data_IF_116779715045
#
_entry.id   IF_116779715045
#
_cell.length_a   1.000
_cell.length_b   1.000
_cell.length_c   1.000
_cell.angle_alpha   90.00
_cell.angle_beta   90.00
_cell.angle_gamma   90.00
#
_symmetry.space_group_name_H-M   'P 1'
#
loop_
_entity.id
_entity.type
_entity.pdbx_description
1 polymer ?
#
# COMPACT_ATOMS: atom_id res chain seq x y z
N UNK A 1 -10.35 4.19 -9.10
CA UNK A 1 -11.32 3.26 -7.62
C UNK A 1 -12.41 2.35 -8.45
N UNK A 2 -12.81 1.62 -7.88
CA UNK A 2 -14.36 1.11 -8.04
C UNK A 2 -15.08 1.11 -6.55
N UNK A 3 -16.50 1.11 -6.44
CA UNK A 3 -17.59 1.13 -5.60
C UNK A 3 -18.88 -0.09 -6.04
N UNK A 4 -18.66 -0.81 -4.80
CA UNK A 4 -19.78 -1.64 -4.89
C UNK A 4 -20.89 -1.71 -4.29
N UNK A 5 -22.23 -1.64 -4.47
CA UNK A 5 -23.38 -1.61 -3.40
C UNK A 5 -23.87 -3.33 -3.32
N UNK A 6 -24.42 -3.60 -2.65
CA UNK A 6 -24.94 -4.72 -2.34
C UNK A 6 -26.61 -4.59 -2.93
N UNK A 7 -27.25 -3.85 -3.31
CA UNK A 7 -28.25 -3.23 -3.88
C UNK A 7 -28.52 -2.01 -4.61
N UNK A 8 -29.18 -1.86 -5.85
CA UNK A 8 -29.41 -0.77 -6.79
C UNK A 8 -30.10 0.50 -5.72
N UNK A 9 -30.95 0.14 -4.87
CA UNK A 9 -31.53 1.52 -3.82
C UNK A 9 -30.20 2.58 -3.16
N UNK A 10 -29.17 1.91 -2.94
CA UNK A 10 -27.99 2.49 -2.64
C UNK A 10 -27.35 3.95 -3.50
N UNK A 11 -27.42 3.21 -4.56
CA UNK A 11 -27.01 4.05 -5.73
C UNK A 11 -28.08 5.10 -6.38
N UNK A 12 -29.48 4.68 -6.23
CA UNK A 12 -30.60 5.34 -6.24
C UNK A 12 -30.47 6.84 -5.06
N UNK A 13 -29.88 6.45 -3.94
CA UNK A 13 -30.02 7.31 -2.93
C UNK A 13 -29.33 8.42 -2.68
N UNK A 14 -28.11 8.22 -4.01
CA UNK A 14 -26.82 9.47 -4.28
C UNK A 14 -27.14 9.83 -5.90
N UNK A 15 -28.20 9.20 -6.69
CA UNK A 15 -28.58 9.85 -7.40
C UNK A 15 -29.16 11.28 -7.35
N UNK A 16 -28.08 12.04 -8.21
CA UNK A 16 -28.78 13.78 -8.42
C UNK A 16 -29.70 13.94 -9.70
N UNK A 17 -30.30 14.45 -9.56
CA UNK A 17 -31.85 14.63 -11.10
C UNK A 17 -30.64 15.81 -11.75
N UNK A 18 -31.05 15.66 -13.08
CA UNK A 18 -30.09 16.16 -13.82
C UNK A 18 -31.06 16.18 -15.10
N UNK A 19 -31.98 17.32 -14.79
CA UNK A 19 -33.30 17.65 -15.65
C UNK A 19 -32.69 17.98 -17.08
N UNK A 20 -31.51 18.70 -17.47
CA UNK A 20 -30.96 19.53 -18.50
C UNK A 20 -29.96 18.31 -19.45
N UNK A 21 -30.27 17.15 -18.52
CA UNK A 21 -28.85 16.18 -19.73
C UNK A 21 -29.90 14.76 -20.03
N UNK A 22 -29.07 14.28 -21.55
CA UNK A 22 -29.76 12.81 -21.93
C UNK A 22 -29.93 11.73 -20.85
N UNK A 23 -29.50 11.80 -19.82
CA UNK A 23 -29.40 10.95 -18.67
C UNK A 23 -30.09 11.90 -17.64
N UNK A 24 -30.79 11.58 -17.29
CA UNK A 24 -31.64 12.37 -16.43
C UNK A 24 -31.24 12.42 -14.99
N UNK A 25 -30.09 11.18 -14.71
CA UNK A 25 -29.65 10.69 -13.05
C UNK A 25 -28.28 10.46 -13.13
N UNK A 26 -27.53 10.73 -12.48
CA UNK A 26 -26.09 10.69 -12.05
C UNK A 26 -25.78 10.79 -10.54
N UNK A 27 -25.03 9.20 -10.20
CA UNK A 27 -24.59 8.22 -9.19
C UNK A 27 -23.13 8.64 -9.04
N UNK A 28 -22.65 9.40 -9.56
CA UNK A 28 -21.01 9.76 -9.47
C UNK A 28 -20.89 10.70 -9.66
N UNK A 29 -19.73 11.59 -8.48
CA UNK A 29 -19.12 12.90 -8.23
C UNK A 29 -19.16 13.79 -9.90
N UNK A 30 -18.35 13.31 -10.63
CA UNK A 30 -17.91 14.11 -11.94
C UNK A 30 -18.57 13.30 -13.07
N UNK A 31 -19.29 14.65 -13.81
CA UNK A 31 -19.62 14.47 -15.16
C UNK A 31 -18.83 13.58 -16.38
N UNK A 32 -18.26 14.21 -17.22
CA UNK A 32 -17.36 14.49 -18.01
C UNK A 32 -16.07 13.23 -17.26
N UNK A 33 -15.47 12.28 -18.13
CA UNK A 33 -14.72 10.77 -17.38
C UNK A 33 -14.20 10.54 -18.31
N UNK A 34 -12.77 9.96 -18.24
CA UNK A 34 -11.84 9.31 -19.13
C UNK A 34 -11.83 8.06 -19.26
N UNK A 35 -12.69 7.64 -19.97
CA UNK A 35 -13.06 6.02 -20.50
C UNK A 35 -12.00 4.68 -20.23
N UNK A 36 -10.89 5.50 -20.82
CA UNK A 36 -9.73 4.71 -20.79
C UNK A 36 -9.30 4.30 -18.92
N UNK A 37 -9.69 4.97 -18.08
CA UNK A 37 -9.19 4.18 -16.83
C UNK A 37 -10.10 2.79 -16.18
N UNK A 38 -11.15 3.35 -17.17
CA UNK A 38 -11.93 2.12 -16.74
C UNK A 38 -11.95 1.00 -17.62
N UNK A 39 -11.34 1.01 -19.34
CA UNK A 39 -10.88 0.30 -20.09
C UNK A 39 -9.63 -0.62 -19.86
N UNK A 40 -9.09 0.17 -19.35
CA UNK A 40 -7.44 -0.12 -18.49
C UNK A 40 -8.10 -0.95 -17.40
N UNK A 41 -8.92 -0.98 -16.32
CA UNK A 41 -9.44 -1.73 -15.44
C UNK A 41 -9.58 -2.93 -15.99
N UNK A 42 -10.30 -3.07 -17.27
CA UNK A 42 -11.18 -4.27 -17.45
C UNK A 42 -10.01 -5.33 -17.90
N UNK A 43 -9.17 -4.47 -18.65
CA UNK A 43 -8.24 -5.24 -19.39
C UNK A 43 -6.69 -6.03 -18.45
N UNK A 44 -6.45 -5.40 -17.35
CA UNK A 44 -5.70 -5.54 -16.92
C UNK A 44 -6.74 -7.18 -15.66
N UNK A 45 -7.70 -6.73 -15.25
CA UNK A 45 -8.59 -8.09 -14.80
C UNK A 45 -8.94 -9.31 -15.35
N UNK A 46 -8.89 -8.88 -16.63
CA UNK A 46 -9.22 -10.16 -17.38
C UNK A 46 -7.63 -10.26 -17.99
N UNK A 47 -6.45 -10.37 -18.02
CA UNK A 47 -5.31 -10.80 -18.27
C UNK A 47 -5.06 -11.61 -17.05
N UNK A 48 -4.85 -10.93 -15.78
CA UNK A 48 -4.35 -11.57 -14.57
C UNK A 48 -5.06 -12.69 -14.32
N UNK A 49 -6.48 -12.46 -14.42
CA UNK A 49 -6.93 -13.26 -13.92
C UNK A 49 -7.38 -13.97 -12.71
N UNK A 50 -8.22 -14.52 -12.02
CA UNK A 50 -7.95 -15.15 -10.43
C UNK A 50 -6.36 -15.37 -9.96
N UNK A 51 -5.40 -16.32 -11.20
CA UNK A 51 -4.35 -16.70 -10.50
C UNK A 51 -3.67 -16.08 -10.64
N UNK A 52 -3.35 -14.85 -11.90
CA UNK A 52 -2.56 -13.61 -11.82
C UNK A 52 -2.85 -12.76 -10.55
N UNK A 53 -3.53 -12.65 -9.85
CA UNK A 53 -4.09 -12.09 -8.59
C UNK A 53 -3.10 -12.83 -7.37
N UNK A 54 -3.77 -14.21 -7.34
CA UNK A 54 -2.92 -14.71 -6.28
C UNK A 54 -1.52 -14.77 -6.35
N UNK A 55 -1.04 -14.83 -7.34
CA UNK A 55 0.57 -14.91 -7.60
C UNK A 55 1.15 -13.80 -7.21
N UNK A 56 0.72 -12.23 -7.74
CA UNK A 56 1.12 -11.28 -7.29
C UNK A 56 0.88 -11.03 -5.28
N UNK A 57 0.23 -11.53 -4.55
CA UNK A 57 -0.66 -11.79 -3.69
C UNK A 57 0.58 -12.68 -2.27
N UNK A 58 0.87 -13.95 -2.92
CA UNK A 58 1.62 -14.22 -2.55
C UNK A 58 3.08 -13.99 -2.54
N UNK A 59 3.76 -13.76 -3.69
CA UNK A 59 4.71 -12.85 -4.28
C UNK A 59 5.40 -11.81 -2.50
N UNK A 60 4.05 -10.91 -3.18
CA UNK A 60 4.19 -9.48 -1.66
C UNK A 60 4.04 -10.02 -0.24
N UNK A 61 3.30 -11.21 0.14
CA UNK A 61 3.26 -11.76 1.16
C UNK A 61 4.79 -12.55 1.53
N UNK A 62 5.24 -13.28 0.43
CA UNK A 62 6.55 -13.41 1.08
C UNK A 62 7.54 -12.57 1.13
N UNK A 63 7.61 -11.47 0.33
CA UNK A 63 8.89 -10.44 0.61
C UNK A 63 8.39 -9.91 2.23
N UNK A 64 6.80 -9.68 2.17
CA UNK A 64 6.37 -9.22 3.40
C UNK A 64 7.24 -9.75 4.88
N UNK A 65 6.73 -10.75 4.39
CA UNK A 65 7.48 -12.26 5.75
C UNK A 65 8.84 -11.82 5.65
N UNK A 66 9.63 -12.16 4.74
CA UNK A 66 11.07 -11.83 4.87
C UNK A 66 11.62 -10.57 5.64
N UNK A 67 11.08 -9.56 5.07
CA UNK A 67 11.20 -8.18 5.95
C UNK A 67 10.79 -8.28 7.48
N UNK A 68 9.74 -9.01 7.51
CA UNK A 68 9.07 -8.84 8.98
C UNK A 68 10.16 -9.46 9.73
N UNK A 69 10.82 -10.70 9.76
CA UNK A 69 11.41 -11.54 10.26
C UNK A 69 12.61 -11.12 10.53
N UNK A 70 13.18 -10.33 9.44
CA UNK A 70 14.74 -9.51 9.60
C UNK A 70 14.79 -8.16 10.49
N UNK A 71 13.67 -7.55 10.59
CA UNK A 71 13.17 -6.35 11.34
C UNK A 71 13.37 -6.92 13.01
N UNK A 72 12.76 -8.02 13.01
CA UNK A 72 12.75 -8.66 14.36
C UNK A 72 13.88 -9.47 14.83
N UNK A 73 15.38 -9.89 14.08
CA UNK A 73 16.22 -10.00 14.16
C UNK A 73 17.36 -8.79 14.23
N UNK A 74 16.88 -7.71 13.94
CA UNK A 74 17.92 -6.63 14.05
C UNK A 74 17.27 -5.99 14.98
N UNK A 75 16.43 -6.51 16.09
CA UNK A 75 15.83 -5.70 17.04
C UNK A 75 15.16 -4.39 16.99
N UNK A 76 14.31 -4.13 15.45
CA UNK A 76 13.02 -3.85 15.61
C UNK A 76 11.96 -4.33 15.33
N UNK A 77 10.95 -3.28 16.30
CA UNK A 77 9.52 -3.62 17.20
C UNK A 77 8.56 -3.86 16.10
N UNK A 78 7.79 -4.62 15.58
CA UNK A 78 6.96 -4.75 14.66
C UNK A 78 5.74 -4.06 15.36
N UNK A 79 5.02 -3.24 14.68
CA UNK A 79 3.74 -2.17 15.12
C UNK A 79 2.31 -3.68 15.43
N UNK A 80 2.39 -4.90 14.25
CA UNK A 80 1.65 -5.75 14.80
C UNK A 80 2.37 -6.50 13.84
N UNK A 81 2.18 -8.31 13.75
CA UNK A 81 2.63 -9.28 13.20
C UNK A 81 1.45 -8.79 11.67
N UNK A 82 2.06 -8.53 10.08
CA UNK A 82 1.45 -8.76 8.76
C UNK A 82 0.86 -9.59 8.65
N UNK A 83 -0.29 -9.89 8.09
CA UNK A 83 -0.96 -10.40 7.38
C UNK A 83 -1.52 -9.82 6.28
N UNK A 84 -0.95 -8.66 5.67
CA UNK A 84 -1.27 -8.39 4.34
C UNK A 84 0.45 -7.58 3.57
N UNK A 85 0.47 -7.08 2.48
CA UNK A 85 1.62 -6.88 2.04
C UNK A 85 1.94 -5.18 2.62
N UNK A 86 1.86 -5.26 3.87
CA UNK A 86 2.56 -4.20 4.78
C UNK A 86 3.23 -4.52 5.93
N UNK A 87 4.29 -3.70 6.07
CA UNK A 87 5.20 -3.58 7.46
C UNK A 87 5.09 -2.43 8.35
N UNK A 88 4.72 -2.23 9.16
CA UNK A 88 5.09 -1.06 10.02
C UNK A 88 5.58 -1.58 11.38
N UNK A 89 7.10 -0.76 11.30
CA UNK A 89 7.73 -0.84 12.25
C UNK A 89 8.32 0.62 13.07
N UNK A 90 8.74 0.05 13.98
CA UNK A 90 9.64 1.30 15.33
C UNK A 90 11.50 1.00 15.73
N UNK A 91 12.19 1.73 15.71
CA UNK A 91 13.31 1.11 16.33
C UNK A 91 12.67 1.70 17.83
N UNK A 92 13.70 0.50 19.17
CA UNK A 92 13.21 0.37 20.25
C UNK A 92 14.35 1.53 21.23
N UNK A 93 14.67 2.52 20.53
CA UNK A 93 15.35 3.44 21.05
C UNK A 93 15.10 5.34 20.39
N UNK A 94 15.17 4.83 18.94
CA UNK A 94 14.38 6.20 18.17
C UNK A 94 13.14 6.41 18.28
N UNK A 95 12.87 7.51 18.02
CA UNK A 95 11.65 8.16 17.90
C UNK A 95 11.47 7.70 16.13
N UNK A 96 10.31 7.83 15.44
CA UNK A 96 9.89 7.53 14.26
C UNK A 96 10.53 8.08 13.44
N UNK A 97 10.21 9.71 13.81
CA UNK A 97 10.96 10.61 12.88
C UNK A 97 12.23 10.83 12.71
N UNK A 98 13.36 10.24 13.88
CA UNK A 98 14.64 10.46 13.75
C UNK A 98 15.49 9.26 12.80
N UNK A 99 14.73 8.28 12.78
CA UNK A 99 15.20 7.02 11.98
C UNK A 99 14.71 7.32 10.62
N UNK A 100 13.65 8.19 10.34
CA UNK A 100 13.34 8.40 9.06
C UNK A 100 13.90 9.14 8.54
N UNK A 101 14.51 10.23 9.68
CA UNK A 101 15.51 11.35 8.26
C UNK A 101 16.81 10.92 8.24
N UNK A 102 17.54 9.58 9.47
CA UNK A 102 18.33 8.50 8.87
C UNK A 102 18.52 7.72 7.82
N UNK A 103 16.97 7.51 7.40
CA UNK A 103 16.78 6.65 6.55
C UNK A 103 16.94 7.33 5.04
N UNK A 104 16.39 8.77 5.14
CA UNK A 104 16.12 9.68 3.85
C UNK A 104 17.38 9.67 3.46
N UNK A 105 18.20 10.50 5.05
CA UNK A 105 19.88 10.46 4.39
C UNK A 105 20.84 9.51 3.59
N UNK A 106 20.32 8.76 3.78
CA UNK A 106 20.64 7.37 2.90
C UNK A 106 19.99 7.20 1.57
N UNK A 107 19.00 7.90 1.23
CA UNK A 107 18.35 8.15 -0.02
C UNK A 107 17.06 7.11 0.20
N UNK A 108 16.62 6.80 1.69
CA UNK A 108 15.26 5.93 1.47
C UNK A 108 14.18 7.04 1.62
N UNK A 109 13.03 6.63 0.66
CA UNK A 109 12.07 7.23 0.49
C UNK A 109 11.09 6.59 1.08
N UNK A 110 11.06 6.25 2.52
CA UNK A 110 9.92 5.72 3.51
C UNK A 110 8.80 6.43 3.79
N UNK A 111 7.39 6.16 4.21
CA UNK A 111 5.78 6.69 4.92
C UNK A 111 6.28 6.52 6.18
N UNK A 112 6.00 7.41 6.79
CA UNK A 112 5.67 7.52 8.21
C UNK A 112 3.71 7.69 8.48
N UNK A 113 3.41 6.59 9.45
CA UNK A 113 2.01 6.49 9.92
C UNK A 113 1.53 7.99 11.14
N UNK A 114 0.81 8.37 11.09
CA UNK A 114 0.81 8.48 12.37
C UNK A 114 -0.01 8.55 13.77
N UNK A 115 -0.63 7.76 13.21
CA UNK A 115 -1.20 6.82 14.36
C UNK A 115 -1.65 5.29 14.25
N UNK A 116 -0.94 4.71 14.77
CA UNK A 116 0.39 4.29 15.62
C UNK A 116 1.52 4.82 14.81
N UNK A 117 2.47 5.68 15.72
CA UNK A 117 3.46 6.45 15.27
C UNK A 117 4.47 5.59 14.61
N UNK A 118 4.91 4.92 12.79
CA UNK A 118 5.94 4.01 13.13
C UNK A 118 6.16 4.69 11.06
N UNK A 119 7.32 3.80 11.03
CA UNK A 119 7.49 3.67 9.60
C UNK A 119 6.81 3.03 8.98
N UNK A 120 6.42 2.85 8.13
CA UNK A 120 5.61 2.08 6.86
C UNK A 120 6.30 1.22 5.48
N UNK A 121 6.01 0.21 5.24
CA UNK A 121 6.93 -0.37 3.86
C UNK A 121 5.48 -0.95 3.18
N UNK A 122 5.31 -0.07 2.22
CA UNK A 122 4.44 -1.34 1.44
C UNK A 122 5.15 -2.12 0.30
N UNK A 123 4.86 -3.19 0.51
CA UNK A 123 5.61 -4.41 -0.22
C UNK A 123 4.36 -4.75 -1.52
N UNK A 124 5.08 -3.68 -2.87
CA UNK A 124 4.55 -4.18 -3.99
C UNK A 124 5.61 -4.91 -5.08
N UNK A 125 4.70 -4.93 -6.18
CA UNK A 125 5.70 -5.94 -7.25
C UNK A 125 7.20 -5.04 -8.18
N UNK A 126 7.14 -3.94 -7.88
CA UNK A 126 8.34 -3.30 -7.93
C UNK A 126 9.71 -3.28 -7.35
N UNK A 127 8.94 -3.70 -5.72
CA UNK A 127 9.91 -3.84 -4.23
C UNK A 127 10.67 -5.45 -4.91
N UNK A 128 12.14 -5.68 -5.25
CA UNK A 128 12.83 -6.55 -5.26
C UNK A 128 13.55 -7.61 -3.68
N UNK A 129 14.11 -8.39 -3.68
CA UNK A 129 14.36 -8.89 -2.54
C UNK A 129 16.04 -8.17 -2.44
N UNK A 130 16.84 -7.43 -2.93
CA UNK A 130 18.05 -6.94 -3.28
C UNK A 130 17.10 -5.52 -2.73
N UNK A 131 16.38 -5.13 -2.69
CA UNK A 131 16.21 -3.54 -2.28
C UNK A 131 15.67 -4.10 -0.58
N UNK A 132 15.23 -5.15 -0.57
CA UNK A 132 14.89 -5.66 0.96
C UNK A 132 15.98 -5.47 1.67
N UNK A 133 17.20 -5.98 1.27
CA UNK A 133 18.87 -6.81 1.79
C UNK A 133 19.48 -5.55 2.34
N UNK A 134 19.47 -4.59 0.96
CA UNK A 134 19.80 -3.24 0.98
C UNK A 134 19.06 -2.53 2.22
N UNK A 135 18.28 -2.20 2.31
CA UNK A 135 16.95 -1.32 3.41
C UNK A 135 17.57 -2.35 4.98
N UNK A 136 17.88 -3.43 4.13
CA UNK A 136 18.01 -4.64 5.93
C UNK A 136 19.74 -3.65 6.53
N UNK A 137 20.67 -4.06 5.35
CA UNK A 137 21.56 -3.39 5.92
C UNK A 137 22.03 -2.07 6.52
N UNK A 138 21.06 -1.01 5.72
CA UNK A 138 21.40 0.06 6.56
C UNK A 138 20.60 0.55 7.83
N UNK A 139 19.93 -0.57 8.01
CA UNK A 139 18.79 -0.08 9.01
C UNK A 139 19.95 -1.27 10.41
N UNK A 140 20.94 -2.06 9.54
CA UNK A 140 21.52 -2.80 10.64
C UNK A 140 22.84 -1.92 11.32
N UNK A 141 23.08 -1.37 9.96
CA UNK A 141 24.38 0.29 10.39
C UNK A 141 23.51 1.12 10.97
N UNK A 142 22.80 1.51 10.98
CA UNK A 142 21.91 2.45 11.84
C UNK A 142 21.87 1.79 13.50
N UNK A 143 21.95 0.93 13.31
CA UNK A 143 21.57 -0.13 15.31
C UNK A 143 23.07 -0.13 15.94
N UNK A 144 24.16 -0.19 14.70
CA UNK A 144 25.35 -0.36 15.54
C UNK A 144 26.24 1.17 15.06
N UNK A 145 25.74 2.04 14.95
CA UNK A 145 25.83 3.44 15.21
C UNK A 145 26.03 4.34 16.59
N UNK A 146 24.55 3.77 16.93
CA UNK A 146 24.18 4.06 18.49
C UNK A 146 24.41 3.77 19.38
#
# INVERSE_FOLDING_TARGET
>A
GGILFRDPSYLDAMSVDSPCLTIKNQSTIVGTRLGASAAATYAVMSYLGKDGYANNAIEALEKTHFLADNLKKLGYELVVEPKLNIVAFNHPYLETFELAQLLEERNWKISCSSYPKAIRVILMNHIKKEHLIELLNDLDEINKSL
#
